data_IF_513343475865
#
_entry.id   IF_513343475865
#
_cell.length_a   1.000
_cell.length_b   1.000
_cell.length_c   1.000
_cell.angle_alpha   90.00
_cell.angle_beta   90.00
_cell.angle_gamma   90.00
#
_symmetry.space_group_name_H-M   'P 1'
#
loop_
_entity.id
_entity.type
_entity.pdbx_description
1 polymer ?
#
# COMPACT_ATOMS: atom_id res chain seq x y z
N UNK A 1 6.42 -27.10 29.82
CA UNK A 1 5.68 -27.60 31.88
C UNK A 1 6.08 -27.32 32.88
N UNK A 2 4.56 -27.35 33.32
CA UNK A 2 4.78 -26.05 34.91
C UNK A 2 4.65 -26.98 36.18
N UNK A 3 4.66 -28.44 35.86
CA UNK A 3 4.56 -29.56 36.68
C UNK A 3 5.63 -30.15 36.46
N UNK A 4 6.46 -30.62 37.90
CA UNK A 4 7.32 -31.46 38.22
C UNK A 4 6.83 -32.76 37.90
N UNK A 5 7.82 -33.30 37.25
CA UNK A 5 7.57 -35.03 36.78
C UNK A 5 6.38 -35.35 35.58
N UNK A 6 5.96 -34.07 34.67
CA UNK A 6 5.37 -34.18 33.45
C UNK A 6 6.41 -34.67 32.14
N UNK A 7 6.40 -35.74 31.87
CA UNK A 7 6.96 -36.08 30.61
C UNK A 7 6.21 -35.55 29.03
N UNK A 8 6.75 -34.84 28.25
CA UNK A 8 6.26 -34.62 26.92
C UNK A 8 6.63 -35.27 25.83
N UNK A 9 6.09 -36.25 24.72
CA UNK A 9 6.48 -36.86 23.62
C UNK A 9 6.24 -36.17 22.36
N UNK A 10 6.94 -35.35 21.68
CA UNK A 10 6.52 -34.71 20.77
C UNK A 10 7.20 -35.80 19.20
N UNK A 11 6.14 -35.78 18.38
CA UNK A 11 6.65 -36.64 17.25
C UNK A 11 6.32 -35.26 16.05
N UNK A 12 7.62 -35.28 14.86
CA UNK A 12 7.44 -34.55 14.23
C UNK A 12 6.96 -35.05 12.64
N UNK A 13 5.43 -34.80 12.00
CA UNK A 13 4.93 -34.79 11.35
C UNK A 13 5.32 -34.77 9.80
N UNK A 14 5.11 -33.50 9.70
CA UNK A 14 5.65 -32.73 8.27
C UNK A 14 5.69 -31.68 8.12
N UNK A 15 6.33 -30.78 7.35
CA UNK A 15 6.39 -29.23 7.43
C UNK A 15 5.41 -28.12 7.75
N UNK A 16 3.89 -28.98 7.48
CA UNK A 16 2.72 -28.52 7.57
C UNK A 16 2.47 -28.73 8.93
N UNK A 17 2.37 -29.68 9.29
CA UNK A 17 1.75 -29.98 10.79
C UNK A 17 2.84 -29.94 11.95
N UNK A 18 4.26 -30.15 11.77
CA UNK A 18 5.25 -29.34 12.88
C UNK A 18 5.24 -30.32 13.55
N UNK A 19 5.85 -30.04 14.73
CA UNK A 19 6.08 -30.95 16.01
C UNK A 19 4.35 -31.43 16.59
N UNK A 20 3.88 -32.70 16.98
CA UNK A 20 2.98 -32.78 17.95
C UNK A 20 2.78 -33.75 19.01
N UNK A 21 2.08 -32.80 19.97
CA UNK A 21 2.43 -34.00 21.29
C UNK A 21 1.37 -35.17 21.55
N UNK A 22 2.33 -36.16 21.48
CA UNK A 22 1.53 -37.76 21.23
C UNK A 22 0.99 -37.91 22.98
N UNK A 23 1.08 -37.12 23.81
CA UNK A 23 0.77 -37.63 25.33
C UNK A 23 -0.85 -36.73 25.66
N UNK A 24 -1.22 -35.65 24.99
CA UNK A 24 -2.56 -35.11 25.44
C UNK A 24 -3.51 -35.34 24.38
N UNK A 25 -4.35 -35.45 25.04
CA UNK A 25 -5.99 -35.90 24.25
C UNK A 25 -6.54 -34.83 23.78
N UNK A 26 -6.50 -33.71 24.07
CA UNK A 26 -7.47 -32.50 24.17
C UNK A 26 -6.23 -31.34 23.04
N UNK A 27 -4.63 -31.02 23.69
CA UNK A 27 -4.63 -29.80 22.39
C UNK A 27 -3.39 -30.73 21.49
N UNK A 28 -3.71 -30.57 20.38
CA UNK A 28 -2.66 -30.54 19.20
C UNK A 28 -2.10 -29.05 18.56
N UNK A 29 -1.12 -28.98 19.59
CA UNK A 29 -0.22 -27.89 19.56
C UNK A 29 0.11 -27.59 18.05
N UNK A 30 -0.95 -27.74 17.00
CA UNK A 30 -0.56 -27.59 15.90
C UNK A 30 0.55 -25.99 15.47
N UNK A 31 1.97 -26.34 15.07
CA UNK A 31 2.83 -24.87 14.81
C UNK A 31 2.35 -23.99 14.85
N UNK A 32 3.18 -22.75 14.62
CA UNK A 32 2.47 -21.46 14.31
C UNK A 32 2.36 -21.67 12.66
N UNK A 33 1.33 -21.42 11.72
CA UNK A 33 1.19 -21.42 10.82
C UNK A 33 1.27 -20.01 10.29
N UNK A 34 1.90 -19.44 9.59
CA UNK A 34 1.86 -18.04 9.04
C UNK A 34 1.24 -18.00 7.93
N UNK A 35 0.48 -16.44 7.44
CA UNK A 35 -0.11 -16.18 6.39
C UNK A 35 0.66 -16.79 4.90
N UNK A 36 0.25 -17.52 3.68
CA UNK A 36 1.18 -16.37 2.57
C UNK A 36 0.00 -16.38 1.39
N UNK A 37 0.92 -15.57 0.94
CA UNK A 37 0.80 -14.38 0.15
C UNK A 37 1.68 -14.77 -0.93
N UNK A 38 0.81 -13.47 -2.25
CA UNK A 38 1.58 -13.78 -3.29
C UNK A 38 1.55 -12.38 -4.28
N UNK A 39 1.90 -12.14 -5.26
CA UNK A 39 1.51 -11.38 -6.36
C UNK A 39 2.36 -9.89 -6.17
N UNK A 40 2.94 -9.12 -6.98
CA UNK A 40 3.60 -7.86 -6.68
C UNK A 40 4.90 -7.87 -7.96
N UNK A 41 5.41 -6.73 -8.58
CA UNK A 41 6.23 -7.20 -9.63
C UNK A 41 7.80 -7.66 -8.51
N UNK A 42 7.47 -7.34 -7.44
CA UNK A 42 8.86 -7.64 -6.70
C UNK A 42 8.58 -8.31 -5.74
N UNK A 43 9.03 -9.47 -4.70
CA UNK A 43 8.77 -9.64 -3.32
C UNK A 43 10.01 -9.47 -2.80
N UNK A 44 10.31 -8.82 -1.45
CA UNK A 44 11.02 -8.74 -0.61
C UNK A 44 10.74 -9.59 0.96
N UNK A 45 12.08 -10.61 1.94
CA UNK A 45 11.73 -11.45 2.49
C UNK A 45 13.31 -10.87 3.41
N UNK A 46 12.84 -10.22 4.81
CA UNK A 46 13.56 -9.71 5.87
C UNK A 46 13.36 -10.24 7.22
N UNK A 47 14.15 -11.11 7.81
CA UNK A 47 13.33 -12.04 9.23
C UNK A 47 11.98 -12.70 8.80
N UNK A 48 10.80 -12.56 9.42
CA UNK A 48 9.93 -12.58 9.57
C UNK A 48 8.86 -11.78 8.53
N UNK A 49 9.17 -10.97 8.35
CA UNK A 49 8.39 -10.53 7.27
C UNK A 49 8.56 -10.45 5.79
N UNK A 50 7.23 -10.68 5.07
CA UNK A 50 7.42 -10.31 3.54
C UNK A 50 7.14 -9.52 3.05
N UNK A 51 7.57 -8.17 2.04
CA UNK A 51 7.00 -7.21 1.25
C UNK A 51 7.02 -7.76 0.28
N UNK A 52 5.52 -6.77 -0.42
CA UNK A 52 5.07 -7.52 -1.93
C UNK A 52 4.89 -5.65 -2.10
N UNK A 53 5.87 -5.66 -3.35
CA UNK A 53 5.95 -4.27 -4.04
C UNK A 53 5.46 -4.47 -5.65
N UNK A 54 4.27 -3.53 -6.26
CA UNK A 54 3.50 -3.07 -6.85
C UNK A 54 3.81 -1.92 -7.59
N UNK A 55 4.60 -1.83 -8.83
CA UNK A 55 5.13 -0.99 -9.58
C UNK A 55 4.01 -0.42 -10.84
N UNK A 56 3.28 -1.93 -11.15
CA UNK A 56 2.24 -1.49 -11.83
C UNK A 56 1.06 -2.37 -11.41
N UNK A 57 -0.42 -1.70 -11.68
CA UNK A 57 -1.47 -2.10 -11.12
C UNK A 57 -1.37 -3.95 -11.18
N UNK A 58 -2.60 -4.46 -10.56
CA UNK A 58 -2.11 -6.50 -10.05
C UNK A 58 -3.03 -6.44 -9.07
N UNK A 59 -2.98 -7.61 -8.22
CA UNK A 59 -3.33 -8.41 -7.43
C UNK A 59 -2.74 -8.82 -6.15
N UNK A 60 -2.77 -8.28 -5.19
CA UNK A 60 -2.43 -8.48 -3.54
C UNK A 60 -3.28 -10.13 -3.55
N UNK A 61 -2.80 -11.38 -3.98
CA UNK A 61 -3.36 -12.81 -3.30
C UNK A 61 -3.26 -13.40 -1.93
N UNK A 62 -3.92 -13.10 -0.98
CA UNK A 62 -4.07 -14.08 0.12
C UNK A 62 -4.22 -15.35 -0.15
N UNK A 63 -3.45 -16.57 0.19
CA UNK A 63 -3.51 -18.48 -0.70
C UNK A 63 -3.93 -18.44 0.73
N UNK A 64 -3.28 -18.50 1.32
CA UNK A 64 -3.94 -18.79 2.92
C UNK A 64 -3.78 -18.27 4.44
N UNK A 65 -4.52 -18.56 4.88
CA UNK A 65 -4.39 -17.36 6.70
C UNK A 65 -3.80 -18.46 7.60
N UNK A 66 -2.79 -17.48 8.54
CA UNK A 66 -2.49 -18.56 9.55
C UNK A 66 -3.26 -18.73 10.22
N UNK A 67 -3.07 -19.35 11.24
CA UNK A 67 -3.17 -20.12 12.44
C UNK A 67 -3.99 -19.13 13.64
N UNK A 68 -3.26 -18.09 13.60
CA UNK A 68 -3.41 -17.05 14.47
C UNK A 68 -4.33 -15.69 13.73
N UNK A 69 -5.21 -15.58 14.22
CA UNK A 69 -6.02 -14.76 13.48
C UNK A 69 -5.40 -13.31 13.28
N UNK A 70 -4.77 -12.94 14.45
CA UNK A 70 -4.37 -11.98 15.28
C UNK A 70 -3.29 -11.33 14.01
N UNK A 71 -2.43 -12.16 13.24
CA UNK A 71 -1.08 -12.22 12.18
C UNK A 71 -2.05 -12.29 11.31
N UNK A 72 -3.56 -12.68 11.05
CA UNK A 72 -3.49 -12.41 9.27
C UNK A 72 -4.15 -10.98 9.00
N UNK A 73 -3.21 -9.89 9.52
CA UNK A 73 -3.43 -8.31 8.60
C UNK A 73 -2.36 -7.95 8.13
N UNK A 74 -2.18 -7.18 7.10
CA UNK A 74 -1.11 -6.56 6.48
C UNK A 74 -0.93 -5.20 6.77
N UNK A 75 0.33 -4.96 6.72
CA UNK A 75 0.70 -3.37 6.80
C UNK A 75 1.02 -2.75 5.24
N UNK A 76 0.24 -1.73 4.75
CA UNK A 76 0.50 -0.76 3.62
C UNK A 76 1.32 0.33 3.70
N UNK A 77 1.94 0.67 2.96
CA UNK A 77 2.08 2.11 1.84
C UNK A 77 1.32 2.15 0.26
N UNK A 78 0.71 3.02 0.43
CA UNK A 78 0.17 3.25 -1.25
C UNK A 78 0.52 4.93 -1.20
N UNK A 79 1.11 4.76 -2.24
CA UNK A 79 1.71 6.10 -3.27
C UNK A 79 0.76 6.37 -4.49
N UNK A 80 0.45 7.36 -4.43
CA UNK A 80 -0.57 8.11 -5.92
C UNK A 80 0.43 8.70 -6.85
N UNK A 81 0.16 8.55 -7.75
CA UNK A 81 0.93 9.64 -9.05
C UNK A 81 1.32 10.64 -8.65
N UNK A 82 2.36 11.54 -8.63
CA UNK A 82 2.38 12.94 -8.83
C UNK A 82 1.71 13.50 -10.21
N UNK A 83 1.90 15.02 -10.31
CA UNK A 83 1.63 15.61 -11.10
C UNK A 83 2.08 16.02 -11.87
N UNK A 84 2.04 16.94 -13.26
CA UNK A 84 2.78 17.61 -14.17
C UNK A 84 2.90 18.68 -13.76
N UNK A 85 3.45 19.85 -14.05
CA UNK A 85 3.54 21.41 -14.09
C UNK A 85 3.43 22.11 -15.48
N UNK A 86 2.92 23.28 -15.14
CA UNK A 86 2.00 24.26 -16.03
C UNK A 86 3.08 24.60 -17.19
N UNK A 87 2.59 25.16 -18.25
CA UNK A 87 3.41 25.26 -19.39
C UNK A 87 3.24 26.99 -19.74
N UNK A 88 4.94 27.59 -19.66
CA UNK A 88 4.78 28.98 -19.95
C UNK A 88 5.84 29.65 -18.83
N UNK A 89 5.93 31.12 -18.82
CA UNK A 89 6.85 31.41 -17.41
C UNK A 89 6.32 31.90 -16.72
N UNK A 90 6.60 31.47 -14.94
CA UNK A 90 5.79 32.30 -14.13
C UNK A 90 4.53 30.94 -13.57
N UNK A 91 4.97 29.55 -14.30
CA UNK A 91 4.02 28.39 -13.74
C UNK A 91 3.74 27.95 -12.91
N UNK A 92 3.39 27.26 -12.26
CA UNK A 92 2.94 26.47 -11.00
C UNK A 92 3.69 24.64 -11.24
N UNK A 93 4.24 24.46 -10.18
CA UNK A 93 4.52 23.23 -10.17
C UNK A 93 3.51 22.08 -9.85
N UNK A 94 3.27 20.47 -10.10
CA UNK A 94 2.71 19.51 -10.23
C UNK A 94 2.81 19.16 -8.62
N UNK A 95 1.33 18.93 -8.26
CA UNK A 95 1.51 18.27 -6.69
C UNK A 95 1.97 17.25 -6.56
N UNK A 96 2.29 16.16 -5.42
CA UNK A 96 2.97 15.41 -4.91
C UNK A 96 1.46 14.67 -5.02
N UNK A 97 1.52 13.09 -5.26
CA UNK A 97 0.40 11.93 -5.18
C UNK A 97 0.40 12.20 -3.25
N UNK A 98 -0.85 11.74 -3.41
CA UNK A 98 -1.60 11.67 -1.83
C UNK A 98 -0.50 9.97 -0.80
N UNK A 99 -0.63 9.80 0.53
CA UNK A 99 0.13 8.92 0.76
C UNK A 99 -0.69 8.58 1.69
N UNK A 100 -0.68 6.92 1.88
CA UNK A 100 -1.26 6.34 2.85
C UNK A 100 -0.48 5.51 3.28
N UNK A 101 -0.66 5.30 4.88
CA UNK A 101 0.26 3.90 5.71
C UNK A 101 -0.23 3.59 6.91
N UNK A 102 -0.14 2.49 7.28
CA UNK A 102 0.02 1.95 8.58
C UNK A 102 0.71 2.01 9.46
N UNK A 103 1.72 2.22 8.75
CA UNK A 103 3.66 2.54 9.07
C UNK A 103 3.75 3.90 9.62
N UNK A 104 4.47 4.05 10.89
CA UNK A 104 4.98 3.16 11.98
C UNK A 104 3.42 3.21 12.84
N UNK A 105 4.01 2.14 13.48
CA UNK A 105 2.41 1.43 14.72
C UNK A 105 3.36 2.35 15.76
N UNK A 106 2.23 2.38 16.60
CA UNK A 106 0.69 2.44 16.96
C UNK A 106 -0.27 2.76 15.89
N UNK A 107 -0.48 3.05 14.61
CA UNK A 107 -1.39 3.35 13.94
C UNK A 107 -2.22 2.25 13.43
N UNK A 108 -3.57 2.37 14.30
CA UNK A 108 -4.55 1.43 14.12
C UNK A 108 -4.14 0.26 12.88
N UNK A 109 -3.91 -0.64 13.69
CA UNK A 109 -3.68 -2.48 13.47
C UNK A 109 -3.58 -2.04 11.58
N UNK A 110 -2.86 -3.15 11.12
CA UNK A 110 -3.16 -3.29 9.58
C UNK A 110 -4.14 -3.77 9.16
N UNK A 111 -4.47 -3.69 7.89
CA UNK A 111 -5.74 -4.17 7.18
C UNK A 111 -5.87 -5.58 7.23
N UNK A 112 -6.82 -6.25 8.14
CA UNK A 112 -7.52 -7.71 8.77
C UNK A 112 -7.81 -7.91 6.61
N UNK A 113 -6.74 -9.62 6.59
CA UNK A 113 -7.30 -9.70 5.27
C UNK A 113 -7.73 -11.32 5.42
N UNK A 114 -8.57 -11.63 4.30
CA UNK A 114 -9.19 -12.97 4.12
C UNK A 114 -8.64 -13.79 2.77
N UNK A 115 -8.34 -14.77 2.69
CA UNK A 115 -7.71 -15.54 1.90
C UNK A 115 -8.67 -15.39 0.56
N UNK A 116 -8.18 -14.56 -0.13
CA UNK A 116 -8.63 -14.23 -1.85
C UNK A 116 -7.75 -13.19 -1.73
N UNK A 117 -8.30 -12.62 -3.43
CA UNK A 117 -7.22 -11.81 -4.48
C UNK A 117 -7.95 -10.01 -3.64
N UNK A 118 -7.14 -9.27 -3.33
CA UNK A 118 -7.17 -7.96 -3.40
C UNK A 118 -6.85 -7.07 -4.37
N UNK A 119 -7.44 -6.43 -5.01
CA UNK A 119 -6.98 -5.72 -6.22
C UNK A 119 -6.11 -4.10 -6.09
N UNK A 120 -4.95 -3.99 -6.58
CA UNK A 120 -3.63 -3.25 -6.47
C UNK A 120 -4.49 -2.38 -8.00
N UNK A 121 -4.15 -0.73 -7.53
CA UNK A 121 -4.04 0.04 -8.66
C UNK A 121 -2.94 0.87 -8.73
N UNK A 122 -2.21 1.11 -9.32
CA UNK A 122 -0.94 2.06 -9.04
C UNK A 122 -1.04 2.84 -10.44
N UNK A 123 -1.30 4.00 -9.84
CA UNK A 123 -1.61 5.31 -10.66
C UNK A 123 -0.97 5.89 -11.15
N UNK A 124 -0.42 6.59 -12.35
CA UNK A 124 0.61 6.89 -13.60
C UNK A 124 0.70 8.62 -12.92
N UNK A 125 2.05 8.99 -12.95
CA UNK A 125 2.18 10.38 -12.98
C UNK A 125 1.63 11.18 -14.20
N UNK A 126 1.19 12.25 -13.25
CA UNK A 126 0.75 13.40 -14.27
C UNK A 126 1.90 13.76 -15.60
N UNK A 127 1.15 13.77 -16.82
CA UNK A 127 2.19 14.75 -17.96
C UNK A 127 2.30 15.78 -17.64
N UNK A 128 3.42 16.16 -17.76
CA UNK A 128 3.44 18.41 -17.92
C UNK A 128 2.39 18.82 -19.41
N UNK A 129 2.09 20.15 -18.63
CA UNK A 129 1.41 20.60 -19.70
C UNK A 129 1.64 20.28 -20.98
N UNK A 130 0.97 20.40 -21.93
CA UNK A 130 0.72 20.36 -23.67
C UNK A 130 0.89 21.89 -23.79
N UNK A 131 1.93 22.30 -24.59
CA UNK A 131 2.17 23.96 -25.00
C UNK A 131 0.72 23.96 -25.83
N UNK A 132 0.31 25.51 -26.18
CA UNK A 132 1.31 26.31 -25.58
C UNK A 132 0.23 26.84 -24.42
N UNK A 133 0.14 27.18 -22.86
CA UNK A 133 -0.31 27.53 -21.90
C UNK A 133 -1.59 27.03 -21.41
N UNK A 134 -0.49 25.26 -21.03
CA UNK A 134 -1.44 24.04 -20.75
C UNK A 134 -1.43 24.20 -19.49
N UNK A 135 -2.69 23.24 -18.77
CA UNK A 135 -2.23 23.48 -17.63
C UNK A 135 -1.45 22.23 -16.62
N UNK A 136 -0.85 21.52 -16.02
CA UNK A 136 -0.30 20.66 -15.93
C UNK A 136 -1.05 19.31 -16.01
N UNK A 137 -1.39 18.22 -16.22
CA UNK A 137 -1.98 17.07 -15.77
C UNK A 137 -2.07 16.74 -14.22
N UNK A 138 -3.28 16.27 -13.72
CA UNK A 138 -2.74 15.86 -12.72
C UNK A 138 -2.70 13.84 -12.66
N UNK A 139 -2.25 14.00 -11.46
CA UNK A 139 -1.46 12.39 -10.94
C UNK A 139 -2.67 11.60 -11.22
N UNK A 140 -2.67 9.59 -11.74
CA UNK A 140 -3.37 9.01 -11.13
C UNK A 140 -3.46 8.32 -9.56
N UNK A 141 -5.11 8.28 -9.56
CA UNK A 141 -5.02 7.66 -8.49
C UNK A 141 -4.28 6.03 -8.12
N UNK A 142 -3.72 5.74 -6.66
CA UNK A 142 -3.31 4.79 -6.33
C UNK A 142 -4.32 3.96 -5.54
N UNK A 143 -4.55 2.67 -5.43
CA UNK A 143 -5.29 1.54 -4.30
C UNK A 143 -4.75 0.52 -3.94
N UNK A 144 -5.04 0.15 -2.99
CA UNK A 144 -5.54 -1.18 -2.24
C UNK A 144 -6.53 -1.61 -2.12
N UNK A 145 -7.05 -2.25 -2.18
CA UNK A 145 -8.60 -2.93 -2.36
C UNK A 145 -9.52 -1.50 -1.97
N UNK A 146 -9.99 -1.00 -1.24
CA UNK A 146 -10.45 0.31 -0.78
C UNK A 146 -10.00 1.36 -0.34
N UNK A 147 -9.11 1.01 -0.19
CA UNK A 147 -8.11 2.19 0.55
C UNK A 147 -7.04 2.82 -0.43
N UNK A 148 -7.95 4.10 -0.70
CA UNK A 148 -7.41 5.11 -1.94
C UNK A 148 -6.09 6.17 -1.49
N UNK A 149 -5.39 6.91 -2.35
CA UNK A 149 -4.67 7.73 -2.28
C UNK A 149 -4.81 8.65 -3.30
N UNK A 150 -5.11 9.40 -3.34
CA UNK A 150 -5.73 10.49 -4.45
C UNK A 150 -4.17 11.45 -5.36
N UNK A 151 -4.28 11.46 -6.32
CA UNK A 151 -2.93 11.94 -7.39
C UNK A 151 -3.05 13.28 -6.89
N UNK A 152 -1.65 13.91 -7.46
CA UNK A 152 -1.42 15.04 -7.25
C UNK A 152 -2.06 16.32 -7.98
N UNK A 153 -2.52 17.45 -8.02
CA UNK A 153 -3.18 18.21 -8.75
C UNK A 153 -1.83 19.21 -9.30
N UNK A 154 -2.52 18.97 -10.84
CA UNK A 154 -1.44 19.57 -11.98
C UNK A 154 -1.48 21.19 -11.53
N UNK A 155 -0.36 21.53 -12.05
CA UNK A 155 0.10 22.56 -12.08
C UNK A 155 -0.69 24.11 -12.71
N UNK A 156 -0.87 25.20 -12.62
CA UNK A 156 -1.29 25.96 -13.10
C UNK A 156 -0.33 26.68 -14.03
N UNK A 157 -0.94 27.37 -15.57
CA UNK A 157 0.15 27.62 -16.61
C UNK A 157 -0.60 29.51 -16.96
N UNK A 158 0.22 30.22 -17.60
CA UNK A 158 -0.05 31.24 -18.02
C UNK A 158 -1.30 31.65 -18.62
N UNK A 159 -2.16 30.30 -19.45
CA UNK A 159 -3.47 30.21 -20.14
C UNK A 159 -4.32 31.07 -18.94
N UNK A 160 -5.45 32.01 -19.18
CA UNK A 160 -6.01 33.01 -18.69
C UNK A 160 -7.09 32.15 -17.73
N UNK A 161 -7.53 30.76 -18.61
CA UNK A 161 -8.33 30.15 -18.03
C UNK A 161 -8.04 28.94 -17.53
N UNK A 162 -6.26 28.25 -17.20
CA UNK A 162 -5.59 27.66 -16.58
C UNK A 162 -4.80 27.81 -15.92
N UNK A 163 -4.62 29.35 -15.02
CA UNK A 163 -3.71 30.01 -13.79
C UNK A 163 -4.05 29.23 -12.67
N UNK A 164 -4.90 28.86 -12.42
CA UNK A 164 -5.14 28.14 -10.93
C UNK A 164 -4.25 26.64 -11.03
N UNK A 165 -3.68 26.37 -10.12
CA UNK A 165 -3.53 25.38 -9.33
C UNK A 165 -4.93 24.01 -8.80
N UNK A 166 -4.67 22.61 -9.43
CA UNK A 166 -5.71 21.79 -9.46
C UNK A 166 -5.49 21.28 -8.05
N UNK A 167 -6.43 21.27 -7.37
CA UNK A 167 -6.25 20.52 -6.02
C UNK A 167 -5.98 18.56 -6.24
N UNK A 168 -5.42 17.90 -5.07
CA UNK A 168 -4.89 16.61 -5.69
C UNK A 168 -4.57 16.59 -4.07
N UNK A 169 -4.11 14.62 -4.17
CA UNK A 169 -3.10 14.23 -2.72
C UNK A 169 -2.34 15.72 -2.30
N UNK A 170 -1.65 16.34 -3.15
CA UNK A 170 -1.10 17.93 -2.73
C UNK A 170 -1.66 18.25 -3.75
N UNK A 171 -2.03 19.63 -3.85
CA UNK A 171 -2.44 21.01 -4.78
C UNK A 171 -0.97 20.67 -5.72
N UNK A 172 -1.51 21.24 -7.03
CA UNK A 172 -0.45 22.37 -7.39
C UNK A 172 -0.50 23.55 -7.39
N UNK A 173 0.53 23.85 -7.71
CA UNK A 173 1.31 25.58 -7.94
C UNK A 173 0.59 26.45 -8.44
N UNK A 174 -0.14 27.53 -8.13
CA UNK A 174 -0.94 28.64 -9.11
C UNK A 174 0.12 28.96 -10.20
N UNK A 175 -0.23 29.76 -11.26
CA UNK A 175 0.56 31.05 -11.96
C UNK A 175 1.14 31.82 -10.92
N UNK A 176 1.63 32.45 -11.12
CA UNK A 176 2.21 33.46 -10.69
C UNK A 176 0.80 35.11 -10.24
N UNK A 177 0.96 34.74 -8.70
CA UNK A 177 -0.23 35.61 -8.32
C UNK A 177 -1.64 35.33 -8.18
N UNK A 178 -1.60 33.69 -8.33
CA UNK A 178 -2.88 33.21 -8.43
C UNK A 178 -3.00 31.92 -7.63
N UNK A 179 -4.06 31.47 -7.03
CA UNK A 179 -3.97 30.42 -6.38
C UNK A 179 -3.70 28.93 -6.60
N UNK A 180 -3.18 28.44 -5.63
CA UNK A 180 -2.60 26.89 -5.55
C UNK A 180 -4.05 25.97 -5.60
N UNK A 181 -3.71 24.67 -5.86
CA UNK A 181 -4.59 23.90 -5.40
C UNK A 181 -4.83 23.43 -4.32
N UNK A 182 -6.01 23.08 -3.88
CA UNK A 182 -5.89 22.31 -2.45
C UNK A 182 -5.54 20.65 -1.90
N UNK A 183 -4.47 20.55 -0.97
CA UNK A 183 -4.24 19.20 -0.52
C UNK A 183 -5.79 18.38 -0.58
#
# INVERSE_FOLDING_TARGET
LSTQGQTATFVYVDATEGWINTQETSNSVTGATFMCSSGGNATLTCGNFKTHVFTSSGTFTVNSLGNNPANNTVEYLVVAGGAGGGDGSGTGGGGAGGFRTTYPSPVSGGLAVTATGFPITVGAGGAFAPAPSGRGVSGGVSSFSTITSAGGGGGGSEGASNQTGVSGGSGGGGFVGVSAGSG
#
